data_IF_938316929860
#
_entry.id   IF_938316929860
#
_cell.length_a   1.000
_cell.length_b   1.000
_cell.length_c   1.000
_cell.angle_alpha   90.00
_cell.angle_beta   90.00
_cell.angle_gamma   90.00
#
_symmetry.space_group_name_H-M   'P 1'
#
loop_
_entity.id
_entity.type
_entity.pdbx_description
1 polymer ?
#
# COMPACT_ATOMS: atom_id res chain seq x y z
N UNK A 1 -12.52 23.84 13.92
CA UNK A 1 -13.03 23.22 13.29
C UNK A 1 -13.24 22.12 12.10
N UNK A 2 -12.50 22.04 11.52
CA UNK A 2 -12.82 21.83 9.84
C UNK A 2 -11.98 19.84 10.29
N UNK A 3 -11.16 20.38 11.21
CA UNK A 3 -10.16 18.97 11.41
C UNK A 3 -11.26 17.51 12.45
N UNK A 4 -11.59 18.05 13.28
CA UNK A 4 -12.62 16.86 13.69
C UNK A 4 -13.89 16.16 13.12
N UNK A 5 -14.33 17.28 11.92
CA UNK A 5 -15.40 16.80 11.15
C UNK A 5 -15.24 15.74 10.37
N UNK A 6 -14.02 15.86 9.62
CA UNK A 6 -13.43 14.81 8.77
C UNK A 6 -13.29 13.56 9.61
N UNK A 7 -12.95 13.42 10.41
CA UNK A 7 -12.59 12.29 11.42
C UNK A 7 -13.86 11.30 11.51
N UNK A 8 -15.17 12.42 11.88
CA UNK A 8 -16.52 11.92 12.58
C UNK A 8 -17.28 11.95 11.40
N UNK A 9 -16.87 12.24 10.34
CA UNK A 9 -18.00 12.21 9.27
C UNK A 9 -18.31 10.89 8.79
N UNK A 10 -16.75 9.89 8.90
CA UNK A 10 -17.38 8.24 8.35
C UNK A 10 -18.06 7.44 9.38
N UNK A 11 -17.69 8.00 10.72
CA UNK A 11 -18.62 7.07 11.54
C UNK A 11 -20.33 7.40 11.81
N UNK A 12 -20.47 8.82 11.27
CA UNK A 12 -22.36 9.34 10.95
C UNK A 12 -22.91 8.54 10.14
N UNK A 13 -21.45 8.55 9.26
CA UNK A 13 -21.69 7.75 7.37
C UNK A 13 -22.07 6.13 8.20
N UNK A 14 -21.35 5.51 9.06
CA UNK A 14 -21.33 4.36 9.25
C UNK A 14 -22.41 3.40 9.68
N UNK A 15 -22.57 5.01 11.15
CA UNK A 15 -24.20 4.97 11.67
C UNK A 15 -25.46 5.10 10.98
N UNK A 16 -25.70 6.07 9.91
CA UNK A 16 -26.72 6.01 8.99
C UNK A 16 -26.95 4.95 8.05
N UNK A 17 -26.01 4.35 7.69
CA UNK A 17 -26.30 2.92 6.72
C UNK A 17 -26.80 1.34 7.55
N UNK A 18 -25.80 1.60 8.78
CA UNK A 18 -26.42 0.82 9.59
C UNK A 18 -27.47 0.45 9.94
N UNK A 19 -28.08 1.78 10.34
CA UNK A 19 -29.79 1.73 11.07
C UNK A 19 -30.66 1.78 9.86
N UNK A 20 -30.42 2.02 8.10
CA UNK A 20 -30.57 2.25 7.02
C UNK A 20 -30.81 0.89 6.66
N UNK A 21 -29.91 -0.32 7.34
CA UNK A 21 -29.52 -1.73 6.17
C UNK A 21 -28.74 -1.39 4.59
N UNK A 22 -27.92 -0.38 4.74
CA UNK A 22 -27.44 0.12 3.36
C UNK A 22 -25.73 -1.07 3.53
N UNK A 23 -25.16 -1.16 2.89
CA UNK A 23 -24.05 -2.24 2.54
C UNK A 23 -22.80 -1.12 2.46
N UNK A 24 -21.82 -1.26 3.54
CA UNK A 24 -20.46 -0.51 3.40
C UNK A 24 -19.49 -1.36 3.50
N UNK A 25 -18.34 -1.47 3.13
CA UNK A 25 -16.74 -1.65 2.94
C UNK A 25 -17.11 -3.42 2.74
N UNK A 26 -16.70 -3.77 1.50
CA UNK A 26 -16.21 -4.93 1.15
C UNK A 26 -15.27 -5.79 1.94
N UNK A 27 -13.87 -5.09 1.93
CA UNK A 27 -12.81 -5.44 2.50
C UNK A 27 -13.02 -5.85 4.20
N UNK A 28 -13.72 -4.38 4.78
CA UNK A 28 -13.76 -4.52 6.21
C UNK A 28 -14.58 -5.20 6.35
N UNK A 29 -15.51 -5.74 5.82
CA UNK A 29 -16.46 -6.82 5.80
C UNK A 29 -15.98 -8.63 6.20
N UNK A 30 -14.66 -8.74 5.14
CA UNK A 30 -13.62 -9.52 5.04
C UNK A 30 -12.53 -9.79 6.50
N UNK A 31 -12.27 -8.75 6.70
CA UNK A 31 -11.38 -8.86 8.01
C UNK A 31 -12.08 -8.69 9.16
N UNK A 32 -13.48 -8.26 9.07
CA UNK A 32 -14.73 -8.62 10.58
C UNK A 32 -15.00 -10.33 10.37
N UNK A 33 -15.27 -10.80 8.93
CA UNK A 33 -15.63 -12.41 8.83
C UNK A 33 -14.48 -13.36 9.19
N UNK A 34 -13.11 -12.60 9.02
CA UNK A 34 -11.53 -13.52 10.03
C UNK A 34 -11.73 -13.65 11.02
N UNK A 35 -12.00 -12.24 11.67
CA UNK A 35 -11.80 -12.32 13.08
C UNK A 35 -13.29 -12.80 13.59
N UNK A 36 -14.07 -13.30 13.16
CA UNK A 36 -15.60 -13.96 13.59
C UNK A 36 -15.19 -15.46 13.20
N UNK A 37 -14.21 -15.94 12.52
CA UNK A 37 -14.11 -17.10 12.15
C UNK A 37 -12.90 -17.41 13.39
N UNK A 38 -12.33 -16.76 13.78
CA UNK A 38 -11.40 -16.81 14.74
C UNK A 38 -12.08 -17.25 16.16
N UNK A 39 -13.08 -16.56 16.39
CA UNK A 39 -14.05 -16.36 17.52
C UNK A 39 -15.14 -17.96 17.30
N UNK A 40 -14.95 -18.58 16.19
CA UNK A 40 -15.53 -19.42 16.72
C UNK A 40 -15.03 -20.90 16.19
N UNK A 41 -13.70 -20.54 15.99
CA UNK A 41 -12.70 -21.86 16.03
C UNK A 41 -13.01 -22.82 14.20
N UNK A 42 -13.17 -21.57 13.28
CA UNK A 42 -13.62 -21.65 11.85
C UNK A 42 -12.32 -21.44 11.17
N UNK A 43 -11.78 -22.53 10.25
CA UNK A 43 -11.15 -21.60 8.97
C UNK A 43 -11.11 -20.91 8.63
N UNK A 44 -9.70 -19.95 8.64
CA UNK A 44 -9.47 -18.71 7.82
C UNK A 44 -9.71 -18.72 6.52
N UNK A 45 -9.33 -19.80 5.96
CA UNK A 45 -9.10 -19.81 4.66
C UNK A 45 -9.79 -20.85 4.19
N UNK A 46 -11.43 -21.41 4.50
CA UNK A 46 -12.07 -21.82 4.25
C UNK A 46 -12.80 -20.38 3.43
N UNK A 47 -14.17 -20.87 2.92
CA UNK A 47 -15.18 -19.54 2.73
C UNK A 47 -15.68 -19.37 3.76
N UNK A 48 -15.64 -17.75 4.12
CA UNK A 48 -16.06 -17.30 5.59
C UNK A 48 -17.71 -17.31 5.85
N UNK A 49 -17.83 -18.21 6.67
CA UNK A 49 -19.32 -18.16 6.78
C UNK A 49 -19.89 -16.87 7.79
N UNK A 50 -19.51 -16.05 7.88
CA UNK A 50 -19.49 -14.82 8.63
C UNK A 50 -19.66 -13.88 7.46
N UNK A 51 -19.28 -13.87 6.68
CA UNK A 51 -19.44 -12.95 5.49
C UNK A 51 -20.98 -12.25 4.87
N UNK A 52 -21.45 -11.31 4.97
CA UNK A 52 -22.93 -10.55 5.00
C UNK A 52 -23.13 -10.86 3.11
N UNK A 53 -24.18 -11.36 3.10
CA UNK A 53 -25.06 -11.56 1.72
C UNK A 53 -24.82 -10.54 0.22
N UNK A 54 -24.62 -9.42 0.91
CA UNK A 54 -24.69 -8.39 -0.36
C UNK A 54 -22.44 -8.24 -0.47
N UNK A 55 -22.11 -8.82 0.26
CA UNK A 55 -20.29 -9.04 0.04
C UNK A 55 -20.02 -10.20 -1.09
N UNK A 56 -19.18 -9.88 -1.80
CA UNK A 56 -18.57 -11.12 -3.17
C UNK A 56 -17.93 -12.09 -1.73
N UNK A 57 -17.97 -12.92 -2.02
CA UNK A 57 -17.17 -14.32 -0.96
C UNK A 57 -15.78 -14.68 -1.38
N UNK A 58 -15.43 -13.51 -0.77
CA UNK A 58 -13.79 -13.04 -1.06
C UNK A 58 -12.93 -13.79 0.23
N UNK A 59 -11.85 -14.44 -0.47
CA UNK A 59 -11.17 -15.29 0.59
C UNK A 59 -10.07 -13.93 1.83
N UNK A 60 -10.44 -14.56 3.06
CA UNK A 60 -9.21 -14.14 3.25
C UNK A 60 -7.76 -14.48 3.43
N UNK A 61 -6.87 -13.45 2.81
CA UNK A 61 -5.69 -13.05 2.27
C UNK A 61 -4.21 -13.05 3.32
N UNK A 62 -4.57 -12.00 4.05
CA UNK A 62 -3.89 -12.43 5.01
C UNK A 62 -3.54 -13.01 6.12
N UNK A 63 -1.94 -12.79 6.96
CA UNK A 63 -1.54 -13.62 8.33
C UNK A 63 -2.17 -14.04 9.07
N UNK A 64 -2.73 -14.97 9.66
CA UNK A 64 -3.44 -15.60 10.80
C UNK A 64 -3.20 -14.42 11.76
N UNK A 65 -2.73 -14.25 12.20
CA UNK A 65 -2.28 -13.05 13.45
C UNK A 65 -3.47 -11.91 13.01
N UNK A 66 -3.65 -11.35 11.97
CA UNK A 66 -4.25 -10.29 11.47
C UNK A 66 -5.26 -10.76 11.86
N UNK A 67 -5.96 -11.44 11.42
CA UNK A 67 -7.49 -11.71 11.89
C UNK A 67 -7.48 -11.79 13.43
N UNK A 68 -6.48 -12.09 14.26
CA UNK A 68 -7.25 -12.28 16.11
C UNK A 68 -6.79 -10.05 15.99
N UNK A 69 -5.81 -9.35 15.21
CA UNK A 69 -5.90 -7.83 15.43
C UNK A 69 -7.53 -7.52 14.88
N UNK A 70 -7.81 -8.25 14.34
CA UNK A 70 -8.57 -7.46 14.02
C UNK A 70 -10.30 -7.69 14.69
N UNK A 71 -9.70 -8.53 15.72
CA UNK A 71 -10.95 -9.34 16.78
C UNK A 71 -11.63 -7.87 17.08
N UNK A 72 -11.37 -6.64 17.56
CA UNK A 72 -12.26 -5.67 17.77
C UNK A 72 -13.52 -5.05 16.86
N UNK A 73 -13.33 -5.08 15.56
CA UNK A 73 -14.06 -5.39 14.39
C UNK A 73 -15.07 -6.00 14.55
N UNK A 74 -15.26 -7.24 14.94
CA UNK A 74 -16.23 -8.29 15.69
C UNK A 74 -17.19 -8.02 16.18
N UNK A 75 -17.00 -6.76 17.22
CA UNK A 75 -17.55 -6.05 18.40
C UNK A 75 -18.86 -5.37 17.70
N UNK A 76 -18.55 -4.51 16.71
CA UNK A 76 -19.73 -4.12 16.14
C UNK A 76 -19.85 -4.52 14.82
N UNK A 77 -21.18 -4.22 14.32
CA UNK A 77 -21.80 -4.51 13.08
C UNK A 77 -21.10 -4.51 11.58
N UNK A 78 -20.96 -5.00 10.56
CA UNK A 78 -20.09 -4.86 9.22
C UNK A 78 -19.78 -3.33 8.77
N UNK A 79 -20.81 -2.19 8.92
CA UNK A 79 -20.75 -1.07 8.45
C UNK A 79 -20.51 -0.44 9.32
N UNK A 80 -20.04 -0.30 10.73
CA UNK A 80 -19.77 0.05 12.10
C UNK A 80 -17.95 -0.06 11.83
N UNK A 81 -17.85 -1.41 11.80
CA UNK A 81 -16.63 -2.06 11.30
C UNK A 81 -15.70 -1.11 10.08
N UNK A 82 -16.30 -0.94 8.70
CA UNK A 82 -16.18 0.03 8.16
C UNK A 82 -16.00 1.24 8.87
N UNK A 83 -16.79 2.05 9.19
CA UNK A 83 -16.48 3.38 10.33
C UNK A 83 -15.76 3.25 10.83
N UNK A 84 -15.09 2.48 11.68
CA UNK A 84 -13.87 2.62 12.44
C UNK A 84 -12.40 2.96 11.63
N UNK A 85 -12.17 2.44 10.26
CA UNK A 85 -11.51 1.70 9.20
C UNK A 85 -11.27 3.00 8.55
N UNK A 86 -12.34 3.36 8.23
CA UNK A 86 -12.59 4.73 7.46
C UNK A 86 -11.72 5.98 8.25
N UNK A 87 -12.45 5.93 9.59
CA UNK A 87 -12.13 7.00 10.17
C UNK A 87 -10.44 6.90 10.49
N UNK A 88 -9.92 5.40 10.71
CA UNK A 88 -8.58 5.61 10.73
C UNK A 88 -7.62 5.97 9.37
N UNK A 89 -8.61 5.52 8.80
CA UNK A 89 -7.54 6.21 7.06
C UNK A 89 -7.67 7.10 7.58
N UNK A 90 -8.39 8.30 7.70
CA UNK A 90 -8.91 9.72 7.63
C UNK A 90 -7.54 10.26 8.56
N UNK A 91 -7.33 9.60 9.40
CA UNK A 91 -6.40 10.17 10.86
C UNK A 91 -5.00 9.42 10.42
N UNK A 92 -4.63 8.52 9.58
CA UNK A 92 -3.58 8.15 9.07
C UNK A 92 -2.93 8.78 7.75
N UNK A 93 -3.83 9.49 7.05
CA UNK A 93 -3.75 10.02 5.40
C UNK A 93 -3.40 11.83 6.09
N UNK A 94 -4.02 11.99 7.22
CA UNK A 94 -3.41 13.18 8.16
C UNK A 94 -1.91 13.39 8.86
N UNK A 95 -1.70 12.34 9.54
CA UNK A 95 -0.50 12.00 9.85
C UNK A 95 0.50 12.56 8.92
N UNK A 96 -0.05 11.06 7.78
CA UNK A 96 1.31 11.25 7.00
C UNK A 96 1.50 12.12 5.57
N UNK A 97 0.40 12.99 5.67
CA UNK A 97 0.72 14.75 5.19
C UNK A 97 1.51 15.54 6.39
N UNK A 98 1.42 15.13 7.23
CA UNK A 98 2.15 15.68 8.43
C UNK A 98 3.70 15.30 8.61
N UNK A 99 3.60 14.41 8.40
CA UNK A 99 5.14 13.91 8.40
C UNK A 99 6.07 14.02 7.19
N UNK A 100 5.44 14.21 6.67
CA UNK A 100 5.61 14.67 4.67
C UNK A 100 6.02 15.81 4.72
N UNK A 101 5.99 16.80 5.84
CA UNK A 101 6.12 18.38 5.88
C UNK A 101 4.58 18.86 5.18
N UNK A 102 4.00 18.42 4.39
CA UNK A 102 2.46 18.60 3.24
C UNK A 102 1.31 19.67 4.09
N UNK A 103 1.09 20.88 3.43
CA UNK A 103 -0.10 21.56 3.89
C UNK A 103 -1.20 20.68 4.73
N UNK A 104 -2.18 21.10 5.23
CA UNK A 104 -2.53 20.02 5.81
C UNK A 104 -4.24 20.65 5.43
N UNK A 105 -3.90 21.96 4.42
CA UNK A 105 -5.46 22.18 3.78
C UNK A 105 -5.56 21.46 2.67
N UNK A 106 -4.57 20.89 1.97
CA UNK A 106 -4.97 19.59 0.81
C UNK A 106 -5.11 18.37 1.12
N UNK A 107 -5.67 18.04 2.26
CA UNK A 107 -5.86 17.41 2.76
C UNK A 107 -7.39 16.47 2.33
N UNK A 108 -8.29 17.39 1.68
CA UNK A 108 -9.87 17.39 1.32
C UNK A 108 -9.91 16.94 -0.09
N UNK A 109 -8.85 17.90 -0.64
CA UNK A 109 -7.81 17.30 -2.05
C UNK A 109 -7.39 16.17 -2.71
N UNK A 110 -6.74 15.16 -1.91
CA UNK A 110 -6.28 14.57 -1.41
C UNK A 110 -7.18 13.12 -0.87
N UNK A 111 -7.99 13.40 -0.82
CA UNK A 111 -9.52 12.46 -0.34
C UNK A 111 -10.03 11.90 -1.57
N UNK A 112 -10.17 13.01 -2.41
CA UNK A 112 -10.32 12.58 -4.29
C UNK A 112 -9.93 12.07 -4.87
N UNK A 113 -8.78 11.32 -4.49
CA UNK A 113 -7.14 10.81 -5.24
C UNK A 113 -8.14 9.33 -5.28
N UNK A 114 -8.10 8.48 -6.50
CA UNK A 114 -8.93 7.09 -6.95
C UNK A 114 -8.13 6.15 -5.44
N UNK A 115 -6.87 5.81 -5.13
CA UNK A 115 -6.40 5.13 -4.05
C UNK A 115 -7.18 5.43 -2.85
N UNK A 116 -7.06 6.87 -2.44
CA UNK A 116 -7.48 6.66 -1.61
C UNK A 116 -9.03 6.85 -1.33
N UNK A 117 -9.95 7.45 -1.97
CA UNK A 117 -11.58 6.83 -1.74
C UNK A 117 -11.94 5.73 -2.00
N UNK A 118 -10.95 4.84 -2.95
CA UNK A 118 -11.34 3.37 -2.48
C UNK A 118 -10.74 2.81 -1.79
N UNK A 119 -9.74 3.34 -1.12
CA UNK A 119 -9.28 2.48 0.52
C UNK A 119 -10.41 2.59 1.45
N UNK A 120 -10.96 3.92 1.56
CA UNK A 120 -12.36 4.29 2.13
C UNK A 120 -13.72 3.71 1.70
N UNK A 121 -14.15 3.42 0.50
CA UNK A 121 -15.32 3.07 0.52
C UNK A 121 -15.24 1.24 0.50
N UNK A 122 -14.21 0.93 0.43
CA UNK A 122 -13.79 -0.76 0.68
C UNK A 122 -13.46 -1.02 1.91
N UNK A 123 -13.02 -0.09 3.12
CA UNK A 123 -12.56 -0.11 4.07
C UNK A 123 -11.29 -0.58 4.64
N UNK A 124 -10.75 -0.62 3.38
CA UNK A 124 -8.96 -1.14 3.38
C UNK A 124 -7.80 -0.17 4.47
N UNK A 125 -7.08 -1.43 5.55
CA UNK A 125 -6.06 -1.01 6.72
C UNK A 125 -4.79 -0.20 6.23
N UNK A 126 -4.83 -0.69 4.36
CA UNK A 126 -3.48 0.18 3.86
C UNK A 126 -2.84 1.38 4.22
N UNK A 127 -3.62 2.74 4.22
CA UNK A 127 -3.29 3.75 4.96
C UNK A 127 -2.93 3.75 6.50
N UNK A 128 -3.58 3.33 7.36
CA UNK A 128 -3.01 3.03 8.52
C UNK A 128 -1.50 2.13 8.81
N UNK A 129 -1.69 1.01 8.03
CA UNK A 129 -0.38 0.36 7.78
C UNK A 129 1.33 1.60 7.02
N UNK A 130 0.45 2.23 5.77
CA UNK A 130 1.50 3.04 5.66
C UNK A 130 2.01 4.30 6.59
N UNK A 131 0.92 4.54 7.57
CA UNK A 131 1.11 5.80 8.52
C UNK A 131 2.27 5.14 9.26
N UNK A 132 1.83 3.61 9.80
CA UNK A 132 2.58 3.02 10.31
C UNK A 132 4.18 3.47 10.08
N UNK A 133 4.31 2.64 9.04
CA UNK A 133 5.79 2.99 8.51
C UNK A 133 6.15 4.05 8.61
N UNK A 134 5.66 5.19 8.00
CA UNK A 134 5.69 6.82 8.32
C UNK A 134 6.37 7.21 9.51
N UNK A 135 5.76 6.73 10.23
CA UNK A 135 5.88 7.39 11.86
C UNK A 135 7.02 6.17 12.78
N UNK A 136 7.21 5.05 11.97
CA UNK A 136 8.89 4.23 12.08
C UNK A 136 9.69 4.95 11.62
N UNK A 137 9.72 4.88 10.39
CA UNK A 137 10.90 5.52 9.82
C UNK A 137 11.62 7.03 9.69
N UNK A 138 10.22 7.85 10.09
CA UNK A 138 10.41 9.88 10.21
C UNK A 138 10.48 9.63 11.44
N UNK A 139 9.59 9.87 12.35
CA UNK A 139 9.56 10.15 13.68
C UNK A 139 9.66 9.21 14.99
N UNK A 140 9.98 7.77 14.55
CA UNK A 140 10.82 6.72 15.65
C UNK A 140 12.33 6.49 15.81
N UNK A 141 12.78 7.30 14.71
CA UNK A 141 13.88 7.38 14.09
C UNK A 141 15.45 7.52 15.36
N UNK A 142 16.14 6.82 15.33
CA UNK A 142 16.95 6.70 16.55
C UNK A 142 16.48 6.51 17.78
N UNK A 143 15.60 5.97 18.11
CA UNK A 143 14.91 5.60 19.40
C UNK A 143 14.68 4.29 19.68
N UNK A 144 14.59 3.96 20.67
CA UNK A 144 14.84 1.67 20.80
C UNK A 144 13.59 1.71 20.48
N UNK A 145 12.11 2.04 19.88
CA UNK A 145 11.42 1.51 19.27
C UNK A 145 11.28 2.00 17.36
N UNK A 146 12.82 2.39 16.75
CA UNK A 146 12.75 2.01 15.78
C UNK A 146 12.49 0.91 15.26
N UNK A 147 11.78 0.33 14.27
CA UNK A 147 11.48 -0.68 13.88
C UNK A 147 10.32 -1.62 13.99
N UNK A 148 9.91 -1.24 15.39
CA UNK A 148 8.54 -1.73 15.80
C UNK A 148 7.16 -1.71 15.06
N UNK A 149 6.76 -0.59 14.34
CA UNK A 149 5.42 -0.43 14.08
C UNK A 149 5.96 -1.19 12.32
N UNK A 150 7.06 -0.99 12.07
CA UNK A 150 7.15 -2.16 10.22
C UNK A 150 6.70 -3.22 11.33
N UNK A 151 7.67 -3.60 11.98
CA UNK A 151 7.37 -5.47 12.27
C UNK A 151 5.84 -5.73 12.84
N UNK A 152 5.31 -4.70 13.04
CA UNK A 152 3.79 -4.79 13.48
C UNK A 152 3.05 -4.90 11.87
N UNK A 153 3.19 -3.45 11.15
CA UNK A 153 2.67 -3.67 9.79
C UNK A 153 2.64 -4.77 9.15
N UNK A 154 4.16 -5.69 9.12
CA UNK A 154 4.48 -6.34 7.74
C UNK A 154 3.50 -7.67 8.72
N UNK A 155 3.43 -7.51 10.14
CA UNK A 155 2.66 -9.28 10.38
C UNK A 155 0.99 -8.69 10.34
N UNK A 156 0.74 -7.53 9.85
CA UNK A 156 -0.69 -7.49 9.34
C UNK A 156 -0.87 -7.95 8.08
N UNK A 157 0.07 -7.06 7.20
CA UNK A 157 0.52 -7.25 5.45
C UNK A 157 1.60 -7.47 5.28
N UNK A 158 2.17 -8.81 4.92
CA UNK A 158 3.92 -8.69 4.23
C UNK A 158 4.56 -7.46 3.39
N UNK A 159 3.60 -6.55 2.65
CA UNK A 159 4.29 -5.78 2.08
C UNK A 159 4.89 -4.99 2.98
N UNK A 160 5.07 -4.61 3.99
CA UNK A 160 5.80 -3.65 4.70
C UNK A 160 7.41 -4.32 4.92
N UNK A 161 7.64 -5.61 4.84
CA UNK A 161 8.77 -5.96 5.20
C UNK A 161 9.62 -5.72 4.38
N UNK A 162 9.25 -5.08 2.63
CA UNK A 162 10.72 -3.75 1.91
C UNK A 162 11.09 -2.73 2.49
N UNK A 163 10.63 -2.26 3.81
CA UNK A 163 11.49 -1.60 4.42
C UNK A 163 11.93 -1.85 5.37
N UNK A 164 12.02 -3.26 5.90
CA UNK A 164 13.60 -3.78 6.76
C UNK A 164 14.41 -3.92 5.47
N UNK A 165 14.18 -3.92 3.94
CA UNK A 165 15.71 -3.84 3.17
C UNK A 165 15.49 -2.05 3.49
N UNK A 166 15.00 -1.27 3.11
CA UNK A 166 14.86 0.32 3.07
C UNK A 166 15.73 1.39 4.86
N UNK A 167 15.70 0.18 6.12
CA UNK A 167 16.51 0.58 7.14
C UNK A 167 18.00 -0.51 6.75
N UNK A 168 17.92 -1.55 6.25
CA UNK A 168 19.41 -1.39 5.91
C UNK A 168 20.22 -0.59 4.75
N UNK A 169 19.54 -0.01 3.60
CA UNK A 169 19.69 0.88 2.90
C UNK A 169 20.34 2.32 3.28
N UNK A 170 19.65 2.48 4.40
CA UNK A 170 19.79 3.67 5.44
C UNK A 170 20.52 4.00 6.38
N UNK A 171 21.34 2.73 6.90
CA UNK A 171 22.25 2.35 7.79
C UNK A 171 21.78 1.91 9.23
N UNK A 172 20.36 1.60 9.31
CA UNK A 172 19.63 1.41 10.55
C UNK A 172 19.25 -0.16 10.49
N UNK A 173 20.73 -0.73 10.81
CA UNK A 173 20.72 -2.55 10.89
C UNK A 173 19.96 -3.09 12.31
N UNK A 174 19.92 -2.16 13.51
CA UNK A 174 19.33 -2.53 14.53
C UNK A 174 17.74 -2.27 14.19
N UNK A 175 17.44 -1.39 14.10
CA UNK A 175 15.98 -1.19 13.56
C UNK A 175 15.31 -2.43 12.72
N UNK A 176 16.22 -2.77 11.81
CA UNK A 176 15.84 -3.86 10.72
C UNK A 176 15.59 -5.35 11.90
N UNK A 177 16.72 -5.21 12.33
CA UNK A 177 16.50 -6.62 13.54
C UNK A 177 15.13 -6.42 14.02
N UNK A 178 15.23 -5.67 14.72
CA UNK A 178 13.69 -5.71 15.43
C UNK A 178 12.40 -5.44 15.07
N UNK A 179 12.30 -5.04 13.71
CA UNK A 179 10.80 -5.07 12.85
C UNK A 179 11.26 -6.33 12.14
N UNK A 180 12.16 -7.59 11.97
CA UNK A 180 12.20 -9.11 12.14
C UNK A 180 11.65 -9.43 12.92
N UNK A 181 12.17 -9.10 14.68
CA UNK A 181 11.87 -9.81 15.34
C UNK A 181 10.64 -9.25 16.25
N UNK A 182 9.95 -8.31 15.50
CA UNK A 182 8.33 -8.08 15.90
C UNK A 182 7.63 -8.68 15.10
N UNK A 183 7.91 -8.56 13.87
CA UNK A 183 6.88 -9.31 12.99
C UNK A 183 7.12 -10.98 13.31
N UNK A 184 8.46 -11.71 13.58
CA UNK A 184 8.67 -13.04 13.41
C UNK A 184 7.65 -12.99 14.69
N UNK A 185 7.65 -12.20 15.94
CA UNK A 185 7.21 -12.63 17.34
C UNK A 185 5.99 -13.17 17.42
N UNK A 186 4.66 -11.72 16.44
CA UNK A 186 3.58 -11.92 16.60
C UNK A 186 2.86 -13.02 15.01
N UNK A 187 4.19 -13.61 13.99
CA UNK A 187 4.09 -14.62 13.76
C UNK A 187 3.74 -15.99 14.45
N UNK A 188 4.70 -16.00 15.19
CA UNK A 188 4.91 -16.88 15.96
C UNK A 188 3.39 -17.05 16.86
N UNK A 189 2.97 -15.92 17.78
CA UNK A 189 1.94 -15.65 18.16
C UNK A 189 0.44 -16.02 17.25
N UNK A 190 0.47 -15.74 15.89
CA UNK A 190 -0.42 -16.02 15.30
C UNK A 190 -0.32 -17.60 15.00
N UNK A 191 1.02 -18.63 15.02
CA UNK A 191 0.70 -19.94 14.89
C UNK A 191 1.09 -20.20 16.01
N UNK A 192 1.10 -19.95 17.54
CA UNK A 192 0.17 -21.09 18.81
C UNK A 192 -1.45 -20.65 18.98
N UNK A 193 -1.42 -19.78 18.56
CA UNK A 193 -3.25 -19.19 17.96
C UNK A 193 -3.98 -19.82 17.76
N UNK A 194 -3.74 -20.31 16.43
CA UNK A 194 -3.90 -20.72 14.97
C UNK A 194 -3.38 -21.60 14.10
N UNK A 195 -2.60 -22.74 14.73
CA UNK A 195 -1.92 -23.25 14.27
C UNK A 195 -1.85 -23.83 12.87
N UNK A 196 -3.18 -24.34 13.08
CA UNK A 196 -3.63 -24.78 11.35
C UNK A 196 -3.68 -24.20 10.33
N UNK A 197 -4.35 -23.00 10.59
CA UNK A 197 -4.35 -21.65 9.82
C UNK A 197 -2.50 -21.38 9.55
N UNK A 198 -2.14 -20.82 10.30
CA UNK A 198 -0.59 -20.52 10.33
C UNK A 198 0.11 -21.73 9.33
N UNK A 199 -0.24 -22.92 9.46
CA UNK A 199 0.71 -23.83 8.77
C UNK A 199 0.09 -23.84 7.06
N UNK A 200 -1.26 -23.70 7.30
CA UNK A 200 -1.89 -23.51 5.75
C UNK A 200 -1.67 -22.39 5.05
N UNK A 201 -1.57 -21.26 5.71
CA UNK A 201 -0.84 -19.81 5.18
C UNK A 201 0.27 -20.09 4.72
N UNK A 202 1.42 -20.32 5.30
CA UNK A 202 2.54 -20.65 4.61
C UNK A 202 3.00 -21.34 3.79
N UNK A 203 2.29 -22.19 4.16
CA UNK A 203 2.64 -23.83 2.49
C UNK A 203 1.75 -23.75 1.14
N UNK A 204 0.61 -23.07 1.51
CA UNK A 204 -0.45 -22.65 0.35
C UNK A 204 -0.80 -21.52 0.03
N UNK A 205 -1.46 -20.61 1.11
CA UNK A 205 -2.43 -19.80 0.50
C UNK A 205 -1.38 -18.78 0.27
N UNK A 206 -0.27 -18.11 0.77
CA UNK A 206 0.61 -17.14 0.45
C UNK A 206 1.25 -17.67 -0.99
N UNK A 207 1.32 -18.86 -1.59
CA UNK A 207 1.71 -18.98 -2.43
C UNK A 207 0.86 -19.22 -3.45
N UNK A 208 -0.69 -19.60 -3.25
CA UNK A 208 -1.76 -19.38 -4.41
C UNK A 208 -2.47 -18.57 -4.36
N UNK A 209 -2.31 -17.15 -3.31
CA UNK A 209 -2.43 -15.95 -3.44
C UNK A 209 -2.19 -15.26 -4.99
N UNK A 210 -0.88 -15.75 -5.68
CA UNK A 210 0.43 -15.16 -6.87
C UNK A 210 -0.36 -15.45 -7.91
N UNK A 211 -1.19 -16.84 -7.83
CA UNK A 211 -1.74 -17.56 -9.21
C UNK A 211 -2.79 -17.07 -9.48
N UNK A 212 -3.87 -16.30 -8.86
CA UNK A 212 -5.12 -16.40 -9.40
C UNK A 212 -5.23 -15.46 -10.87
N UNK A 213 -5.91 -16.00 -11.75
CA UNK A 213 -6.06 -15.60 -13.19
C UNK A 213 -6.40 -13.96 -13.07
N UNK A 214 -6.38 -13.81 -11.89
CA UNK A 214 -6.82 -12.24 -12.01
C UNK A 214 -5.47 -10.93 -12.05
N UNK A 215 -4.43 -11.35 -12.01
CA UNK A 215 -3.02 -10.86 -12.26
C UNK A 215 -3.06 -9.81 -13.39
N UNK A 216 -3.77 -9.85 -15.12
CA UNK A 216 -3.97 -9.45 -15.58
C UNK A 216 -4.81 -8.30 -15.63
N UNK A 217 -5.84 -8.57 -14.47
CA UNK A 217 -6.75 -7.32 -14.23
C UNK A 217 -6.27 -6.47 -14.01
N UNK A 218 -7.08 -5.11 -14.77
CA UNK A 218 -6.97 -4.12 -14.70
C UNK A 218 -6.49 -2.78 -13.38
N UNK A 219 -7.05 -3.46 -12.18
CA UNK A 219 -6.62 -2.97 -10.77
C UNK A 219 -5.32 -3.27 -10.65
N UNK A 220 -4.73 -4.25 -10.92
CA UNK A 220 -3.32 -4.78 -10.66
C UNK A 220 -2.14 -3.82 -11.30
N UNK A 221 -2.19 -2.63 -10.57
CA UNK A 221 -1.38 -1.75 -11.13
C UNK A 221 0.35 -2.44 -10.25
N UNK A 222 0.87 -3.50 -10.78
CA UNK A 222 2.25 -4.11 -10.21
C UNK A 222 2.99 -4.13 -11.81
N UNK A 223 4.36 -4.63 -11.62
CA UNK A 223 5.12 -5.13 -12.90
C UNK A 223 4.36 -6.46 -13.41
N UNK A 224 4.14 -7.79 -12.02
CA UNK A 224 3.28 -8.41 -12.64
C UNK A 224 2.20 -8.21 -13.46
N UNK A 225 1.25 -7.31 -13.19
CA UNK A 225 0.07 -6.86 -13.84
C UNK A 225 0.08 -6.20 -15.39
N UNK A 226 1.62 -5.37 -15.44
CA UNK A 226 1.95 -4.66 -16.90
C UNK A 226 2.57 -6.13 -17.58
N UNK A 227 3.23 -6.95 -16.85
CA UNK A 227 3.83 -7.98 -17.63
C UNK A 227 2.57 -9.31 -18.46
N UNK A 228 1.83 -9.31 -17.47
CA UNK A 228 0.25 -10.38 -17.77
C UNK A 228 -0.10 -9.82 -18.47
N UNK A 229 -0.20 -8.52 -18.55
CA UNK A 229 -1.35 -8.33 -20.19
C UNK A 229 -0.69 -7.75 -21.16
N UNK A 230 0.80 -7.58 -21.31
CA UNK A 230 1.69 -7.48 -22.12
C UNK A 230 2.54 -8.36 -22.85
N UNK A 231 2.86 -9.46 -22.11
CA UNK A 231 3.23 -10.62 -22.40
C UNK A 231 2.91 -11.81 -22.34
N UNK A 232 1.72 -11.94 -21.75
CA UNK A 232 0.57 -13.45 -21.19
C UNK A 232 1.75 -14.11 -19.80
N UNK A 233 2.70 -12.34 -19.03
CA UNK A 233 3.15 -13.55 -17.93
C UNK A 233 4.45 -14.14 -17.90
N UNK A 234 5.22 -13.75 -18.67
CA UNK A 234 6.82 -13.85 -19.12
C UNK A 234 7.34 -14.15 -17.75
N UNK A 235 7.87 -14.54 -16.58
CA UNK A 235 8.43 -15.03 -15.60
C UNK A 235 9.86 -14.46 -15.51
N UNK A 236 10.92 -14.61 -16.84
CA UNK A 236 12.00 -13.85 -17.34
C UNK A 236 12.07 -12.42 -17.25
N UNK A 237 10.86 -11.74 -18.17
CA UNK A 237 10.63 -10.36 -18.49
C UNK A 237 9.99 -9.92 -16.71
N UNK A 238 9.26 -10.59 -16.45
CA UNK A 238 8.83 -10.00 -14.93
C UNK A 238 10.28 -9.57 -13.58
N UNK A 239 11.11 -11.06 -13.92
CA UNK A 239 12.14 -10.94 -12.69
C UNK A 239 13.23 -9.89 -13.32
N UNK A 240 13.58 -9.95 -14.78
CA UNK A 240 14.52 -8.53 -14.73
C UNK A 240 13.87 -7.64 -14.47
N UNK A 241 12.75 -7.19 -15.36
CA UNK A 241 11.87 -5.80 -14.62
C UNK A 241 11.92 -5.40 -12.91
N UNK A 242 11.95 -6.28 -12.26
CA UNK A 242 11.63 -6.43 -10.37
C UNK A 242 13.20 -6.48 -10.26
N UNK A 243 14.30 -6.89 -10.82
CA UNK A 243 15.62 -6.83 -10.37
C UNK A 243 16.04 -5.01 -10.96
N UNK A 244 15.61 -4.51 -12.25
CA UNK A 244 15.87 -3.48 -12.42
C UNK A 244 15.79 -2.57 -11.57
N UNK A 245 14.24 -2.60 -11.07
CA UNK A 245 13.92 -1.92 -10.18
C UNK A 245 14.31 -2.09 -9.06
N UNK A 246 14.45 -2.82 -8.06
CA UNK A 246 14.79 -3.16 -6.97
C UNK A 246 16.05 -2.18 -6.76
N UNK A 247 17.25 -2.73 -8.20
CA UNK A 247 18.40 -2.06 -8.45
C UNK A 247 18.00 -0.61 -8.25
N UNK A 248 17.64 -0.09 -9.24
CA UNK A 248 17.26 1.18 -9.33
C UNK A 248 16.75 2.19 -7.54
N UNK A 249 16.01 1.15 -7.25
CA UNK A 249 15.42 2.14 -5.83
C UNK A 249 16.29 2.22 -5.08
N UNK A 250 17.14 0.78 -4.98
CA UNK A 250 18.06 0.68 -4.28
C UNK A 250 19.38 1.77 -3.88
N UNK A 251 19.83 2.16 -5.32
CA UNK A 251 20.50 3.84 -5.43
C UNK A 251 19.77 4.61 -5.32
N UNK A 252 18.41 5.14 -5.63
CA UNK A 252 18.11 6.21 -5.37
C UNK A 252 17.81 6.24 -3.63
N UNK A 253 17.53 5.25 -2.79
CA UNK A 253 17.39 5.30 -1.53
C UNK A 253 18.29 5.56 -1.06
N UNK A 254 19.56 4.99 -1.04
CA UNK A 254 20.78 5.36 -0.72
C UNK A 254 21.61 6.83 -1.10
N UNK A 255 21.00 7.32 -2.58
CA UNK A 255 21.76 8.64 -2.20
C UNK A 255 20.92 9.89 -1.82
N UNK A 256 19.16 9.35 -1.87
CA UNK A 256 18.10 10.60 -0.96
C UNK A 256 18.38 10.48 0.50
N UNK A 257 19.05 9.68 0.93
CA UNK A 257 19.26 9.10 2.19
C UNK A 257 20.52 9.96 2.63
N UNK A 258 21.72 10.14 1.67
CA UNK A 258 23.02 10.79 1.98
C UNK A 258 23.22 12.01 1.85
N UNK A 259 21.57 12.38 1.31
CA UNK A 259 20.84 14.00 0.59
C UNK A 259 20.58 14.73 2.22
N UNK A 260 19.97 13.46 3.01
CA UNK A 260 18.76 14.23 3.89
C UNK A 260 17.75 13.93 3.15
N UNK A 261 17.19 13.76 2.37
CA UNK A 261 15.98 13.64 1.94
C UNK A 261 15.13 12.01 2.37
N UNK A 262 14.52 12.12 3.47
CA UNK A 262 14.23 11.03 4.25
C UNK A 262 12.73 10.45 3.73
N UNK A 263 11.90 11.50 3.83
CA UNK A 263 10.76 11.43 3.01
C UNK A 263 10.73 10.75 1.46
N UNK A 264 11.83 11.10 0.49
CA UNK A 264 11.67 10.86 -0.78
C UNK A 264 12.49 9.23 -0.65
N UNK A 265 13.58 8.99 0.22
CA UNK A 265 14.17 7.73 0.01
C UNK A 265 12.59 7.00 0.82
N UNK A 266 11.64 7.06 1.47
CA UNK A 266 10.79 5.82 1.53
C UNK A 266 9.26 6.05 0.64
N UNK A 267 9.52 7.53 0.05
CA UNK A 267 8.46 7.06 -1.47
C UNK A 267 9.54 6.16 -2.21
N UNK A 268 10.36 6.14 -2.38
CA UNK A 268 11.01 5.35 -2.87
C UNK A 268 10.97 3.82 -3.10
N UNK A 269 11.24 3.79 -1.97
CA UNK A 269 10.89 2.15 -0.97
C UNK A 269 9.45 1.91 -1.30
N UNK A 270 8.39 2.82 -0.85
CA UNK A 270 7.02 2.10 -1.32
C UNK A 270 6.93 2.09 -2.36
N UNK A 271 7.26 2.81 -3.51
CA UNK A 271 6.76 3.16 -4.99
C UNK A 271 7.73 1.34 -5.50
N UNK A 272 8.88 1.57 -5.16
CA UNK A 272 9.39 -0.51 -5.78
C UNK A 272 8.51 -0.91 -4.90
N UNK A 273 8.50 -1.29 -4.28
CA UNK A 273 7.69 -2.49 -2.98
C UNK A 273 5.98 -2.64 -4.03
N UNK A 274 5.61 -1.43 -4.28
CA UNK A 274 3.86 -1.62 -4.73
C UNK A 274 4.47 -2.12 -6.55
N UNK A 275 5.39 -1.49 -7.03
CA UNK A 275 5.87 -2.38 -8.57
C UNK A 275 6.68 -3.77 -8.74
N UNK A 276 7.15 -4.02 -7.46
CA UNK A 276 7.16 -5.71 -7.66
C UNK A 276 6.80 -6.33 -6.90
N UNK A 277 5.28 -6.03 -6.01
CA UNK A 277 4.41 -6.88 -5.44
C UNK A 277 3.51 -7.84 -6.63
N UNK A 278 3.58 -8.63 -6.53
CA UNK A 278 2.88 -9.87 -7.50
C UNK A 278 1.57 -9.22 -7.82
N UNK A 279 0.88 -8.44 -6.15
CA UNK A 279 -0.29 -8.04 -7.04
C UNK A 279 -0.44 -6.44 -5.92
N UNK A 280 -0.54 -5.69 -7.01
CA UNK A 280 -0.77 -3.96 -6.50
C UNK A 280 -2.19 -3.36 -6.71
N UNK A 281 -2.99 -3.66 -6.31
CA UNK A 281 -4.31 -2.69 -6.42
C UNK A 281 -4.14 -1.29 -6.29
N UNK A 282 -5.35 -0.60 -7.41
CA UNK A 282 -5.24 0.67 -7.23
C UNK A 282 -5.23 1.45 -5.99
N UNK A 283 -5.99 0.98 -4.92
CA UNK A 283 -6.22 1.46 -3.77
C UNK A 283 -4.45 0.88 -2.63
N UNK A 284 -4.02 -0.07 -3.13
CA UNK A 284 -2.77 -0.29 -2.41
C UNK A 284 -1.41 1.67 -2.98
N UNK A 285 -2.29 2.10 -3.88
CA UNK A 285 -0.96 3.20 -4.40
C UNK A 285 -1.23 4.62 -3.53
N UNK A 286 -1.93 4.16 -2.35
CA UNK A 286 -2.01 5.44 -0.94
C UNK A 286 -0.87 6.13 -0.81
N UNK A 287 0.26 6.00 -1.06
CA UNK A 287 1.49 6.70 -0.84
C UNK A 287 1.08 7.91 -2.07
N UNK A 288 1.21 7.83 -2.76
CA UNK A 288 0.77 9.67 -3.71
C UNK A 288 0.20 10.28 -2.66
N UNK A 289 -0.37 10.27 -1.64
CA UNK A 289 -0.41 11.10 -0.95
C UNK A 289 1.00 12.17 -0.05
N UNK A 290 1.26 11.45 0.58
CA UNK A 290 2.36 11.63 1.30
C UNK A 290 3.43 12.41 0.14
N UNK A 291 3.69 11.41 -1.21
CA UNK A 291 4.25 12.24 -2.39
C UNK A 291 3.45 13.37 -2.43
N UNK A 292 1.96 13.79 -2.90
CA UNK A 292 1.92 15.05 -3.27
C UNK A 292 1.87 16.03 -1.92
N UNK A 293 1.67 15.39 -0.88
CA UNK A 293 2.18 16.19 0.55
C UNK A 293 3.87 16.95 0.32
N UNK A 294 5.11 16.40 0.11
CA UNK A 294 6.31 16.63 0.26
C UNK A 294 6.20 17.67 -1.53
N UNK A 295 5.52 17.33 -2.70
CA UNK A 295 5.61 17.90 -3.59
C UNK A 295 4.89 19.63 -3.42
N UNK A 296 3.64 19.77 -3.09
CA UNK A 296 3.44 21.01 -2.05
C UNK A 296 4.24 21.77 -0.87
N UNK A 297 4.68 20.78 0.00
CA UNK A 297 5.69 21.44 0.58
C UNK A 297 6.98 21.96 -0.34
N UNK A 298 6.91 21.88 -1.06
CA UNK A 298 8.47 21.76 -1.98
C UNK A 298 7.62 22.81 -3.09
N UNK A 299 6.83 23.34 -2.98
CA UNK A 299 6.25 24.46 -4.11
C UNK A 299 6.31 24.13 -5.42
N UNK A 300 6.44 22.64 -5.55
CA UNK A 300 6.53 21.86 -7.03
C UNK A 300 5.05 21.84 -7.35
N UNK A 301 4.06 22.80 -7.29
CA UNK A 301 2.69 22.98 -7.52
C UNK A 301 2.49 21.98 -8.91
N UNK A 302 3.10 22.18 -10.33
CA UNK A 302 2.59 21.35 -11.20
C UNK A 302 3.28 19.98 -10.83
N UNK A 303 4.17 19.59 -10.45
CA UNK A 303 4.54 17.99 -10.20
C UNK A 303 3.47 17.89 -9.76
N UNK A 304 2.81 18.09 -8.79
CA UNK A 304 1.47 17.89 -7.14
C UNK A 304 0.53 17.77 -8.44
N UNK A 305 0.16 18.81 -8.89
CA UNK A 305 -1.06 18.22 -9.75
C UNK A 305 -1.02 17.43 -11.04
N UNK A 306 0.02 17.45 -11.47
CA UNK A 306 0.06 16.01 -12.58
C UNK A 306 0.18 14.57 -11.86
N UNK A 307 0.35 14.62 -10.97
CA UNK A 307 0.08 13.05 -9.91
C UNK A 307 -0.75 13.12 -9.28
N UNK A 308 -1.44 14.12 -8.92
CA UNK A 308 -3.27 14.50 -9.08
C UNK A 308 -4.00 13.86 -9.45
N UNK A 309 -3.45 14.29 -10.91
CA UNK A 309 -4.92 14.11 -12.21
C UNK A 309 -4.47 13.06 -12.83
N UNK A 310 -2.89 12.27 -12.52
CA UNK A 310 -2.84 10.46 -13.00
C UNK A 310 -3.47 9.55 -12.01
N UNK A 311 -3.81 10.15 -10.45
CA UNK A 311 -4.30 9.39 -9.84
C UNK A 311 -5.39 9.54 -9.05
N UNK A 312 -6.29 10.50 -10.18
CA UNK A 312 -7.93 10.75 -10.25
C UNK A 312 -8.58 9.57 -10.27
N UNK A 313 -8.02 8.41 -11.36
CA UNK A 313 -8.73 7.22 -11.62
C UNK A 313 -9.54 7.26 -12.75
N UNK A 314 -9.04 8.31 -13.94
CA UNK A 314 -9.87 8.60 -15.10
C UNK A 314 -9.04 8.23 -16.08
N UNK A 315 -8.02 7.18 -15.88
CA UNK A 315 -7.45 6.50 -17.33
C UNK A 315 -8.18 5.47 -16.96
N UNK A 316 -8.88 4.40 -16.08
CA UNK A 316 -9.34 3.34 -16.14
C UNK A 316 -10.56 3.62 -16.79
N UNK A 317 -11.30 4.83 -16.96
CA UNK A 317 -12.36 4.77 -17.27
C UNK A 317 -12.39 4.89 -19.02
N UNK A 318 -10.91 5.17 -19.56
CA UNK A 318 -10.87 4.85 -20.89
C UNK A 318 -10.54 3.46 -21.52
N UNK A 319 -10.29 2.48 -20.51
CA UNK A 319 -10.11 1.22 -21.09
C UNK A 319 -10.83 0.23 -21.10
N UNK A 320 -11.06 -0.96 -21.87
CA UNK A 320 -12.01 -1.85 -21.63
C UNK A 320 -11.44 -2.85 -20.44
N UNK A 321 -12.86 -3.70 -19.68
CA UNK A 321 -12.45 -4.37 -18.16
C UNK A 321 -13.22 -5.43 -18.38
N UNK A 322 -12.62 -6.49 -18.16
CA UNK A 322 -13.53 -7.62 -17.72
C UNK A 322 -13.49 -8.66 -18.52
N UNK A 323 -13.17 -9.95 -18.21
CA UNK A 323 -13.75 -10.80 -19.05
C UNK A 323 -12.07 -11.15 -20.15
N UNK A 324 -10.86 -10.63 -19.43
CA UNK A 324 -9.73 -10.77 -20.38
C UNK A 324 -9.51 -9.55 -21.19
N UNK A 325 -10.57 -8.52 -21.23
CA UNK A 325 -10.20 -7.53 -22.24
C UNK A 325 -8.93 -6.89 -22.24
N UNK A 326 -8.60 -7.01 -20.87
CA UNK A 326 -7.03 -6.30 -20.31
C UNK A 326 -6.24 -6.38 -21.17
N UNK A 327 -5.96 -8.11 -21.98
CA UNK A 327 -5.32 -8.92 -22.42
C UNK A 327 -5.02 -8.11 -24.01
N UNK A 328 -6.06 -7.53 -24.89
CA UNK A 328 -6.29 -7.33 -26.13
C UNK A 328 -6.31 -5.99 -26.31
N UNK A 329 -5.76 -4.97 -24.69
CA UNK A 329 -5.74 -3.42 -24.89
C UNK A 329 -4.70 -3.62 -26.25
N UNK A 330 -5.23 -2.47 -26.90
CA UNK A 330 -3.74 -1.48 -27.75
C UNK A 330 -2.91 -0.87 -27.43
N UNK A 331 -2.25 -0.21 -27.71
CA UNK A 331 -0.85 0.41 -27.22
C UNK A 331 -1.28 2.00 -26.24
N UNK A 332 -2.50 2.43 -27.07
CA UNK A 332 -2.69 3.40 -26.30
C UNK A 332 -3.98 3.03 -25.12
N UNK A 333 -4.62 2.33 -24.55
CA UNK A 333 -5.31 1.79 -24.41
C UNK A 333 -4.13 1.06 -22.77
N UNK A 334 -3.00 0.47 -23.47
CA UNK A 334 -2.41 0.03 -22.45
C UNK A 334 -1.36 0.83 -21.61
N UNK A 335 -1.19 2.39 -22.36
CA UNK A 335 -0.79 3.24 -21.84
C UNK A 335 -1.81 3.69 -20.77
N UNK A 336 -2.84 4.04 -20.98
CA UNK A 336 -3.79 4.66 -20.01
C UNK A 336 -3.81 3.55 -18.57
N UNK A 337 -4.20 2.11 -19.12
CA UNK A 337 -4.78 1.29 -18.52
C UNK A 337 -3.49 0.72 -16.95
N UNK A 338 -2.38 0.93 -17.96
CA UNK A 338 -1.08 0.60 -16.83
C UNK A 338 -0.21 2.30 -16.41
N UNK A 339 -1.48 3.28 -16.36
CA UNK A 339 -0.91 4.48 -16.31
C UNK A 339 0.39 4.79 -14.78
N UNK A 340 -0.09 4.14 -13.96
CA UNK A 340 0.41 3.93 -12.28
C UNK A 340 1.72 3.49 -12.86
N UNK A 341 1.74 2.04 -12.68
CA UNK A 341 3.57 1.63 -13.05
C UNK A 341 3.93 2.50 -14.10
N UNK A 342 3.51 2.97 -15.31
CA UNK A 342 4.32 3.60 -16.34
C UNK A 342 5.29 4.66 -16.01
N UNK A 343 3.89 6.10 -15.32
CA UNK A 343 4.49 7.02 -13.96
C UNK A 343 5.69 7.05 -13.72
N UNK A 344 5.69 5.97 -12.85
CA UNK A 344 6.62 5.53 -11.43
C UNK A 344 7.58 5.13 -12.24
N UNK A 345 7.72 4.50 -13.11
CA UNK A 345 8.82 3.96 -13.90
C UNK A 345 9.63 4.51 -14.15
N UNK A 346 8.75 5.65 -15.32
CA UNK A 346 9.57 7.16 -15.73
C UNK A 346 9.83 8.33 -14.83
N UNK A 347 9.32 8.40 -13.46
CA UNK A 347 9.81 9.03 -12.29
C UNK A 347 11.00 8.41 -12.01
N UNK A 348 11.08 7.23 -11.97
CA UNK A 348 12.66 6.59 -11.04
C UNK A 348 13.96 6.53 -12.59
N UNK A 349 13.57 6.40 -13.90
CA UNK A 349 14.23 6.69 -14.81
C UNK A 349 14.73 8.26 -14.66
N UNK A 350 14.05 9.34 -14.51
CA UNK A 350 13.97 10.54 -14.54
C UNK A 350 14.91 11.32 -13.41
N UNK A 351 14.46 10.76 -12.22
CA UNK A 351 15.81 10.64 -11.00
C UNK A 351 17.04 10.40 -10.95
N UNK A 352 17.20 9.35 -12.41
CA UNK A 352 18.53 8.59 -12.20
C UNK A 352 19.32 9.02 -13.24
N UNK A 353 18.48 9.80 -14.35
CA UNK A 353 19.11 10.73 -15.09
C UNK A 353 19.35 11.92 -14.62
N UNK A 354 18.90 12.90 -14.14
CA UNK A 354 18.76 14.00 -13.89
C UNK A 354 19.95 13.89 -12.79
N UNK A 355 20.40 12.84 -12.06
CA UNK A 355 21.42 13.11 -11.10
C UNK A 355 22.76 12.68 -12.11
N UNK A 356 23.17 11.62 -12.26
CA UNK A 356 24.42 11.71 -13.34
C UNK A 356 24.86 12.57 -14.17
N UNK A 357 23.62 13.49 -14.67
CA UNK A 357 24.13 14.94 -15.28
C UNK A 357 24.87 16.32 -13.85
N UNK A 358 24.25 15.78 -12.68
CA UNK A 358 25.19 16.45 -11.73
C UNK A 358 26.20 16.13 -11.12
N UNK A 359 26.32 14.64 -11.38
CA UNK A 359 27.53 14.52 -10.85
C UNK A 359 28.99 13.96 -12.10
N UNK A 360 28.61 14.35 -13.27
CA UNK A 360 29.48 15.06 -14.38
C UNK A 360 30.09 16.16 -14.34
N UNK A 361 29.04 17.17 -13.55
CA UNK A 361 29.45 18.69 -13.94
C UNK A 361 30.92 18.80 -12.67
N UNK A 362 30.44 18.14 -11.53
CA UNK A 362 31.29 18.48 -10.18
C UNK A 362 32.71 17.81 -10.68
N UNK A 363 32.98 17.21 -12.00
CA UNK A 363 34.27 16.45 -12.04
C UNK A 363 35.51 17.61 -13.09
N UNK A 364 35.25 18.67 -13.13
CA UNK A 364 36.07 18.98 -14.49
C UNK A 364 36.70 20.27 -13.05
N UNK A 365 38.46 20.01 -13.43
CA UNK A 365 39.52 20.56 -12.78
C UNK A 365 39.17 21.67 -12.90
N UNK A 366 39.44 22.96 -12.45
CA UNK A 366 40.05 24.51 -12.87
C UNK A 366 41.54 24.12 -13.59
N UNK A 367 41.79 24.23 -14.48
CA UNK A 367 43.19 24.25 -15.13
C UNK A 367 44.20 25.60 -14.43
N UNK A 368 45.02 25.11 -13.35
CA UNK A 368 45.56 26.26 -12.62
C UNK A 368 46.26 26.51 -13.73
#
# INVERSE_FOLDING_TARGET
MIKPLLTAAPVVLAVVCWLADRPLGVDSAVYRAGALAVLRGQSLYEPLAAIPDWSPALPFTYPPIAAVLFLPLALVPAQLAWGVLAAGTVLALRTSVRLAGGPWWALPLLLCLEPVWRTIGLGQVNAVLMALVLLDVLALRGTRFGGVLIGVAAAVKLTPLVFVAHLLLTGRPRDAVRALAVFTGLGVAGLVLLPGDAVRYWTSTMLGANKASGNAWWGNQSLSGLVHRVTDGSPVVLALLALACLGVAAWLVRDLHRRGDAVGAVLVTAFAGLLVSPISWTHHWVWVVPLCAVLLARRRFGSAAAVMTLSAGWTFALVPRGEGEEQLWTPLESLAGNAYVLATGAAFGLLLLTRRVGASRQGSPVPS
#
